data_IF_222751692230
#
_entry.id   IF_222751692230
#
_cell.length_a   1.000
_cell.length_b   1.000
_cell.length_c   1.000
_cell.angle_alpha   90.00
_cell.angle_beta   90.00
_cell.angle_gamma   90.00
#
_symmetry.space_group_name_H-M   'P 1'
#
loop_
_entity.id
_entity.type
_entity.pdbx_description
1 polymer ?
#
# COMPACT_ATOMS: atom_id res chain seq x y z
N UNK A 1 -14.91 10.15 18.01
CA UNK A 1 -14.48 8.93 17.96
C UNK A 1 -14.75 7.99 19.10
N UNK A 2 -15.32 7.00 18.81
CA UNK A 2 -15.95 6.32 20.49
C UNK A 2 -14.67 5.87 20.61
N UNK A 3 -14.44 4.87 22.02
CA UNK A 3 -13.26 4.18 22.44
C UNK A 3 -12.66 3.30 21.72
N UNK A 4 -13.87 2.62 21.47
CA UNK A 4 -13.57 1.05 20.45
C UNK A 4 -12.97 1.68 19.03
N UNK A 5 -13.20 2.47 18.77
CA UNK A 5 -13.01 3.26 17.31
C UNK A 5 -11.65 2.96 17.22
N UNK A 6 -10.95 4.27 18.51
CA UNK A 6 -9.54 4.32 18.62
C UNK A 6 -8.99 3.38 18.58
N UNK A 7 -9.29 2.46 19.66
CA UNK A 7 -8.62 1.07 20.18
C UNK A 7 -7.85 0.31 18.86
N UNK A 8 -9.15 -0.03 17.92
CA UNK A 8 -9.12 -0.56 16.57
C UNK A 8 -7.75 -0.03 15.79
N UNK A 9 -8.08 1.27 15.14
CA UNK A 9 -7.48 2.15 14.70
C UNK A 9 -6.10 1.89 15.42
N UNK A 10 -5.90 1.76 16.63
CA UNK A 10 -4.39 2.01 17.23
C UNK A 10 -4.07 0.41 16.63
N UNK A 11 -4.73 -0.75 16.93
CA UNK A 11 -4.27 -2.36 16.49
C UNK A 11 -3.88 -1.95 15.36
N UNK A 12 -4.47 -2.07 14.25
CA UNK A 12 -4.42 -1.60 12.87
C UNK A 12 -2.68 -0.92 12.60
N UNK A 13 -2.99 0.08 12.77
CA UNK A 13 -1.48 1.19 12.95
C UNK A 13 -0.27 0.51 13.75
N UNK A 14 -0.77 0.00 14.89
CA UNK A 14 0.82 -1.33 15.26
C UNK A 14 0.69 -2.18 14.60
N UNK A 15 0.18 -3.25 13.52
CA UNK A 15 0.72 -4.33 12.88
C UNK A 15 1.36 -3.57 11.76
N UNK A 16 0.64 -2.56 10.98
CA UNK A 16 1.25 -1.96 9.70
C UNK A 16 2.68 -1.60 10.62
N UNK A 17 2.96 -0.59 11.68
CA UNK A 17 3.91 0.04 12.14
C UNK A 17 5.11 -1.90 12.56
N UNK A 18 4.98 -2.99 12.81
CA UNK A 18 5.47 -4.29 13.12
C UNK A 18 5.95 -4.67 12.41
N UNK A 19 5.19 -5.18 10.47
CA UNK A 19 5.55 -5.02 9.47
C UNK A 19 6.73 -4.68 8.91
N UNK A 20 6.57 -2.47 9.05
CA UNK A 20 7.47 -2.10 8.72
C UNK A 20 9.14 -2.09 9.05
N UNK A 21 8.37 -1.99 10.44
CA UNK A 21 10.22 -2.87 11.33
C UNK A 21 10.72 -4.13 10.78
N UNK A 22 10.10 -4.87 10.50
CA UNK A 22 10.19 -6.59 9.94
C UNK A 22 10.68 -5.95 8.58
N UNK A 23 10.65 -5.22 7.91
CA UNK A 23 11.26 -5.07 6.97
C UNK A 23 12.28 -4.20 6.90
N UNK A 24 12.80 -3.31 7.59
CA UNK A 24 13.75 -2.67 7.86
C UNK A 24 14.74 -3.85 8.58
N UNK A 25 14.39 -4.30 9.67
CA UNK A 25 15.63 -5.35 9.56
C UNK A 25 15.85 -6.65 8.52
N UNK A 26 15.07 -6.80 7.98
CA UNK A 26 15.61 -7.66 6.85
C UNK A 26 15.83 -7.28 5.42
N UNK A 27 16.33 -5.38 5.30
CA UNK A 27 16.22 -4.98 4.33
C UNK A 27 17.63 -4.89 3.67
N UNK A 28 18.32 -6.14 2.87
CA UNK A 28 19.20 -5.83 2.62
C UNK A 28 19.43 -5.73 0.86
N UNK A 29 21.03 -5.42 0.79
CA UNK A 29 21.78 -5.13 -0.18
C UNK A 29 21.63 -4.24 -1.32
N UNK A 30 20.29 -2.80 -0.93
CA UNK A 30 20.24 -1.60 -1.88
C UNK A 30 20.80 -0.87 -1.20
N UNK A 31 21.01 -0.04 -2.64
CA UNK A 31 21.56 1.47 -1.94
C UNK A 31 20.57 2.36 -1.43
N UNK A 32 20.82 3.16 -0.45
CA UNK A 32 20.11 3.91 -0.02
C UNK A 32 19.71 5.21 -1.08
N UNK A 33 20.09 5.64 -1.84
CA UNK A 33 19.83 6.80 -2.94
C UNK A 33 18.69 5.79 -3.88
N UNK A 34 18.82 4.62 -3.86
CA UNK A 34 17.62 4.04 -5.04
C UNK A 34 16.69 3.43 -4.00
N UNK A 35 16.25 3.59 -2.79
CA UNK A 35 15.34 3.64 -1.97
C UNK A 35 14.85 4.58 -2.10
N UNK A 36 15.40 5.49 -1.39
CA UNK A 36 15.04 7.32 -1.82
C UNK A 36 14.60 8.02 -3.05
N UNK A 37 14.90 7.10 -4.10
CA UNK A 37 14.53 7.18 -5.59
C UNK A 37 13.13 6.82 -5.28
N UNK A 38 13.02 5.68 -5.35
CA UNK A 38 12.02 4.97 -5.72
C UNK A 38 10.43 5.46 -4.72
N UNK A 39 10.95 5.88 -3.44
CA UNK A 39 9.96 6.56 -2.44
C UNK A 39 9.49 7.67 -2.97
N UNK A 40 10.41 8.91 -3.70
CA UNK A 40 9.90 9.61 -4.46
C UNK A 40 9.26 9.47 -5.83
N UNK A 41 9.47 8.43 -5.85
CA UNK A 41 8.59 7.75 -7.48
C UNK A 41 7.07 7.58 -6.99
N UNK A 42 7.50 7.00 -6.08
CA UNK A 42 6.10 6.31 -5.68
C UNK A 42 4.78 7.59 -5.25
N UNK A 43 5.56 8.06 -3.91
CA UNK A 43 4.65 9.88 -3.49
C UNK A 43 3.99 10.26 -5.21
N UNK A 44 4.92 10.49 -5.76
CA UNK A 44 4.46 11.27 -6.81
C UNK A 44 3.74 10.54 -7.81
N UNK A 45 3.79 9.43 -8.03
CA UNK A 45 2.44 8.34 -8.42
C UNK A 45 0.94 8.46 -8.03
N UNK A 46 1.39 8.25 -6.08
CA UNK A 46 0.21 8.11 -5.78
C UNK A 46 -0.38 9.81 -5.73
N UNK A 47 0.46 10.72 -6.03
CA UNK A 47 -0.37 12.12 -6.13
C UNK A 47 -1.38 12.42 -7.21
N UNK A 48 -0.91 11.61 -8.50
CA UNK A 48 -1.42 11.83 -9.82
C UNK A 48 -2.43 11.06 -9.50
N UNK A 49 -3.42 10.92 -9.37
CA UNK A 49 -4.69 10.13 -9.80
C UNK A 49 -5.37 9.98 -10.83
N UNK A 50 -5.20 9.00 -11.50
CA UNK A 50 -6.21 8.57 -12.91
C UNK A 50 -8.12 9.02 -12.03
N UNK A 51 -8.38 9.46 -13.10
CA UNK A 51 -10.39 9.24 -12.61
C UNK A 51 -10.84 7.99 -13.50
N UNK A 52 -11.32 6.94 -13.25
CA UNK A 52 -11.92 5.88 -14.08
C UNK A 52 -13.18 6.24 -14.22
N UNK A 53 -13.75 6.75 -13.02
CA UNK A 53 -15.43 7.02 -12.87
C UNK A 53 -15.39 7.96 -12.07
N UNK A 54 -16.91 8.68 -12.20
CA UNK A 54 -17.12 9.50 -11.58
C UNK A 54 -16.68 9.67 -9.74
N UNK A 55 -16.61 8.23 -9.20
CA UNK A 55 -16.14 8.57 -7.71
C UNK A 55 -14.86 7.63 -7.45
N UNK A 56 -14.15 7.09 -8.44
CA UNK A 56 -13.12 5.66 -8.09
C UNK A 56 -12.18 6.53 -9.16
N UNK A 57 -11.23 6.24 -8.53
CA UNK A 57 -9.57 6.95 -8.74
C UNK A 57 -8.89 5.96 -8.61
N UNK A 58 -7.84 5.46 -9.48
CA UNK A 58 -6.77 4.57 -9.78
C UNK A 58 -5.57 5.02 -9.54
N UNK A 59 -4.49 4.77 -8.59
CA UNK A 59 -3.07 5.24 -9.22
C UNK A 59 -2.32 4.77 -9.77
N UNK A 60 -0.93 5.06 -10.45
CA UNK A 60 -0.21 4.53 -11.00
C UNK A 60 0.96 3.80 -9.91
N UNK A 61 0.97 4.13 -8.93
CA UNK A 61 1.56 3.59 -7.61
C UNK A 61 1.38 2.14 -7.47
N UNK A 62 0.54 1.44 -8.01
CA UNK A 62 0.79 -0.02 -8.22
C UNK A 62 1.30 -0.72 -9.09
N UNK A 63 1.54 -0.46 -10.56
CA UNK A 63 2.28 -0.54 -11.17
C UNK A 63 3.97 -0.59 -10.81
N UNK A 64 4.40 0.68 -9.67
CA UNK A 64 5.60 0.54 -9.32
C UNK A 64 6.03 -0.17 -8.54
N UNK A 65 4.71 -0.34 -7.34
CA UNK A 65 5.08 -1.17 -6.50
C UNK A 65 5.02 -2.94 -6.92
N UNK A 66 4.48 -3.39 -8.17
CA UNK A 66 4.78 -4.49 -9.25
C UNK A 66 6.02 -4.27 -9.53
N UNK A 67 6.55 -3.59 -10.14
CA UNK A 67 8.10 -3.48 -11.12
C UNK A 67 9.18 -3.81 -9.39
N UNK A 68 9.20 -3.52 -8.14
CA UNK A 68 9.64 -3.18 -7.21
C UNK A 68 9.78 -4.42 -6.74
N UNK A 69 8.42 -5.11 -6.66
CA UNK A 69 8.35 -6.68 -6.16
C UNK A 69 9.04 -7.77 -7.29
N UNK A 70 9.04 -7.20 -7.94
CA UNK A 70 10.19 -8.22 -9.49
C UNK A 70 11.13 -8.11 -9.36
N UNK A 71 12.12 -6.59 -9.02
CA UNK A 71 12.99 -6.46 -9.51
C UNK A 71 14.04 -6.65 -7.39
N UNK A 72 13.31 -6.33 -6.35
CA UNK A 72 14.09 -5.67 -5.41
C UNK A 72 13.51 -6.43 -4.06
N UNK A 73 12.36 -7.23 -4.21
CA UNK A 73 11.21 -8.24 -3.60
C UNK A 73 10.61 -7.74 -2.26
N UNK A 74 9.86 -8.01 -1.37
CA UNK A 74 9.13 -7.76 -0.51
C UNK A 74 9.37 -6.56 0.45
N UNK A 75 10.60 -6.56 0.84
CA UNK A 75 11.02 -5.47 2.14
C UNK A 75 11.01 -4.80 1.23
N UNK A 76 11.55 -4.80 0.42
CA UNK A 76 12.07 -2.73 -0.65
C UNK A 76 10.58 -1.97 -0.80
N UNK A 77 9.94 -2.85 -1.23
CA UNK A 77 8.48 -2.40 -2.09
C UNK A 77 7.71 -2.31 -1.32
N UNK A 78 8.04 -2.85 0.07
CA UNK A 78 6.93 -2.63 1.37
C UNK A 78 7.47 -1.07 2.08
N UNK A 79 8.71 -0.89 1.82
CA UNK A 79 9.04 0.40 2.72
C UNK A 79 8.81 1.67 1.94
N UNK A 80 8.69 1.24 0.22
CA UNK A 80 8.31 2.19 -0.93
C UNK A 80 6.84 2.21 -0.68
N UNK A 81 5.81 1.50 -0.49
CA UNK A 81 4.53 1.24 -0.52
C UNK A 81 4.47 2.10 0.72
N UNK A 82 4.78 2.31 1.71
CA UNK A 82 4.71 2.95 3.26
C UNK A 82 4.80 3.81 3.43
N UNK A 83 6.39 4.61 2.34
CA UNK A 83 6.70 5.64 1.84
C UNK A 83 5.32 7.08 1.23
N UNK A 84 4.91 6.12 -0.09
CA UNK A 84 4.07 6.53 -0.63
C UNK A 84 2.66 6.99 -0.02
N UNK A 85 2.48 5.75 0.70
CA UNK A 85 0.85 6.49 1.91
C UNK A 85 1.10 8.07 2.61
N UNK A 86 3.00 8.60 3.28
CA UNK A 86 3.02 9.65 3.82
C UNK A 86 3.38 10.91 2.60
N UNK A 87 3.69 10.88 1.67
CA UNK A 87 4.75 11.90 0.94
C UNK A 87 3.80 12.11 -0.49
N UNK A 88 2.41 11.70 -0.21
CA UNK A 88 1.47 11.88 -1.18
C UNK A 88 0.50 13.19 -0.95
N UNK A 89 0.42 14.11 -2.19
CA UNK A 89 -0.33 15.40 -2.01
C UNK A 89 -1.67 15.38 -2.70
N UNK A 90 -2.48 15.77 -2.03
CA UNK A 90 -4.11 15.83 -2.27
C UNK A 90 -4.46 17.17 -3.19
N UNK A 91 -5.17 16.78 -4.02
CA UNK A 91 -5.95 18.07 -4.56
C UNK A 91 -7.27 18.35 -4.11
N UNK A 92 -7.41 18.83 -3.59
CA UNK A 92 -8.91 19.39 -3.60
C UNK A 92 -9.33 20.24 -4.18
N UNK A 93 -11.29 20.01 -3.62
CA UNK A 93 -12.25 20.38 -4.91
C UNK A 93 -11.73 21.70 -5.17
N UNK A 94 -11.51 23.06 -4.31
CA UNK A 94 -10.85 24.28 -4.54
C UNK A 94 -9.45 24.40 -5.56
N UNK A 95 -9.05 23.58 -6.01
CA UNK A 95 -7.78 23.50 -6.63
C UNK A 95 -6.39 23.31 -5.95
N UNK A 96 -6.47 23.90 -4.59
CA UNK A 96 -5.25 23.18 -3.98
C UNK A 96 -4.69 22.05 -3.89
N UNK A 97 -3.65 22.10 -2.90
CA UNK A 97 -2.76 20.98 -2.54
C UNK A 97 -2.60 20.69 -1.20
N UNK A 98 -3.25 19.41 -0.50
CA UNK A 98 -2.73 19.21 0.72
C UNK A 98 -1.99 18.23 0.60
N UNK A 99 -0.67 18.29 1.87
CA UNK A 99 -0.07 17.35 2.07
C UNK A 99 -0.69 16.07 2.90
N UNK A 100 -0.31 15.30 3.33
CA UNK A 100 -0.92 14.09 4.24
C UNK A 100 -0.90 14.35 5.23
N UNK A 101 0.32 15.32 5.76
CA UNK A 101 0.02 15.66 7.43
C UNK A 101 -0.65 17.02 7.80
N UNK A 102 -1.27 17.21 6.34
CA UNK A 102 -3.16 18.39 7.04
C UNK A 102 -4.07 17.43 7.09
N UNK A 103 -4.06 15.88 7.39
CA UNK A 103 -5.00 15.34 7.24
C UNK A 103 -5.35 15.44 8.51
N UNK A 104 -6.56 14.67 9.00
CA UNK A 104 -6.54 13.99 10.31
C UNK A 104 -5.37 13.27 10.54
N UNK A 105 -4.68 13.17 11.84
CA UNK A 105 -4.01 11.74 11.66
C UNK A 105 -4.46 10.67 11.78
N UNK A 106 -5.57 10.13 12.23
CA UNK A 106 -5.85 8.64 11.96
C UNK A 106 -6.34 8.59 10.33
N UNK A 107 -6.31 9.68 9.48
CA UNK A 107 -6.36 8.94 8.07
C UNK A 107 -4.97 8.75 7.74
N UNK A 108 -4.29 9.44 7.63
CA UNK A 108 -2.84 9.18 7.68
C UNK A 108 -2.48 7.78 7.97
N UNK A 109 -2.13 7.87 9.50
CA UNK A 109 -2.50 6.13 9.79
C UNK A 109 -2.94 5.24 9.36
N UNK A 110 -4.16 5.27 8.87
CA UNK A 110 -5.29 4.18 8.29
C UNK A 110 -4.33 3.88 6.96
N UNK A 111 -3.99 5.28 6.35
CA UNK A 111 -3.27 4.61 4.89
C UNK A 111 -1.98 4.42 4.81
N UNK A 112 -1.16 4.68 5.75
CA UNK A 112 0.10 4.27 5.92
C UNK A 112 -0.01 3.05 6.50
N UNK A 113 -0.42 2.16 6.97
CA UNK A 113 -0.90 1.11 7.59
C UNK A 113 -1.73 0.18 6.83
N UNK A 114 -2.84 0.81 5.75
CA UNK A 114 -3.61 0.06 4.80
C UNK A 114 -2.29 -0.08 3.32
N UNK A 115 -1.35 0.48 3.26
CA UNK A 115 0.04 0.50 1.83
C UNK A 115 0.79 -0.50 2.29
N UNK A 116 1.19 -0.25 3.55
CA UNK A 116 2.08 -1.55 4.42
C UNK A 116 1.62 -3.51 4.64
N UNK A 117 0.45 -2.91 4.87
CA UNK A 117 -0.30 -4.15 5.04
C UNK A 117 -0.51 -5.23 3.73
N UNK A 118 -0.86 -4.29 2.99
CA UNK A 118 -1.28 -4.44 1.36
C UNK A 118 0.11 -5.25 0.58
N UNK A 119 1.15 -4.25 1.03
CA UNK A 119 1.94 -4.17 0.08
C UNK A 119 2.90 -5.90 0.79
N UNK A 120 3.20 -5.42 2.11
CA UNK A 120 3.80 -6.73 2.68
C UNK A 120 3.14 -8.33 2.29
N UNK A 121 1.91 -8.38 2.73
CA UNK A 121 1.39 -9.61 2.42
C UNK A 121 1.37 -10.27 1.52
N UNK A 122 0.82 -9.31 -0.06
CA UNK A 122 1.12 -9.71 -1.04
C UNK A 122 2.31 -9.86 -1.46
N UNK A 123 3.38 -9.19 -1.43
CA UNK A 123 4.61 -9.42 -1.32
C UNK A 123 4.93 -11.42 -0.53
N UNK A 124 4.81 -10.96 0.11
CA UNK A 124 4.89 -12.55 0.96
C UNK A 124 4.40 -13.77 0.28
N UNK A 125 3.13 -13.56 -0.42
CA UNK A 125 2.27 -14.13 -1.22
C UNK A 125 3.30 -14.84 -2.41
N UNK A 126 3.61 -13.66 -3.32
CA UNK A 126 4.66 -13.39 -4.29
C UNK A 126 5.67 -14.39 -3.92
N UNK A 127 6.44 -14.04 -2.83
CA UNK A 127 7.97 -15.36 -2.72
C UNK A 127 7.23 -16.67 -2.32
N UNK A 128 6.10 -16.93 -1.87
CA UNK A 128 5.72 -18.33 -1.22
C UNK A 128 5.04 -18.82 -2.38
N UNK A 129 4.72 -18.13 -3.85
CA UNK A 129 4.09 -18.74 -4.97
C UNK A 129 5.46 -19.08 -5.33
N UNK A 130 6.30 -18.02 -5.95
CA UNK A 130 7.65 -18.35 -6.75
C UNK A 130 8.43 -19.48 -6.17
N UNK A 131 8.91 -19.43 -4.52
CA UNK A 131 9.26 -20.50 -3.93
C UNK A 131 8.83 -22.03 -3.80
N UNK A 132 7.89 -21.64 -3.87
CA UNK A 132 7.07 -23.12 -3.36
C UNK A 132 6.37 -23.96 -5.24
N UNK A 133 6.36 -23.51 -6.28
CA UNK A 133 6.74 -23.93 -7.40
C UNK A 133 7.65 -23.81 -8.05
N UNK A 134 8.45 -23.57 -7.69
CA UNK A 134 10.14 -23.53 -8.13
C UNK A 134 10.07 -22.25 -9.53
N UNK A 135 9.48 -21.34 -9.64
CA UNK A 135 8.82 -20.98 -10.85
C UNK A 135 10.16 -19.95 -10.85
N UNK A 136 10.97 -19.83 -11.89
CA UNK A 136 12.27 -18.76 -12.90
C UNK A 136 11.63 -17.46 -13.20
N UNK A 137 12.06 -16.80 -13.25
CA UNK A 137 11.67 -15.06 -13.39
C UNK A 137 11.10 -15.19 -15.09
N UNK A 138 11.72 -15.87 -16.11
CA UNK A 138 11.47 -16.72 -17.68
C UNK A 138 10.73 -17.53 -17.76
N UNK A 139 9.71 -18.37 -16.74
CA UNK A 139 9.37 -19.11 -17.01
C UNK A 139 7.35 -18.29 -17.26
N UNK A 140 6.96 -18.51 -18.33
CA UNK A 140 5.20 -18.23 -18.65
C UNK A 140 4.46 -18.65 -17.45
N UNK A 141 4.59 -19.44 -16.41
CA UNK A 141 3.90 -19.35 -15.20
C UNK A 141 3.92 -17.82 -14.25
N UNK A 142 5.18 -17.17 -14.53
CA UNK A 142 4.99 -16.42 -14.02
C UNK A 142 4.01 -15.02 -13.99
N UNK A 143 3.23 -14.95 -15.52
CA UNK A 143 2.38 -14.31 -15.61
C UNK A 143 0.73 -14.40 -14.35
N UNK A 144 0.65 -15.84 -14.06
CA UNK A 144 -0.15 -16.28 -13.18
C UNK A 144 0.44 -15.10 -11.76
N UNK A 145 1.56 -16.22 -11.37
CA UNK A 145 2.11 -15.41 -9.52
C UNK A 145 1.96 -13.64 -9.96
N UNK A 146 2.32 -12.92 -11.36
CA UNK A 146 2.34 -11.65 -11.01
C UNK A 146 1.16 -11.09 -11.21
N UNK A 147 -0.04 -12.15 -11.63
CA UNK A 147 -1.52 -11.67 -11.71
C UNK A 147 -1.91 -12.19 -10.07
N UNK A 148 -1.83 -12.98 -9.17
CA UNK A 148 -2.44 -13.29 -8.23
C UNK A 148 -1.72 -12.25 -6.98
N UNK A 149 -0.56 -11.69 -7.22
CA UNK A 149 0.18 -10.82 -6.53
C UNK A 149 -0.72 -9.43 -6.58
N UNK A 150 -1.07 -8.91 -8.07
CA UNK A 150 -1.74 -7.45 -8.00
C UNK A 150 -3.09 -7.96 -7.87
N UNK A 151 -3.66 -9.15 -7.92
CA UNK A 151 -5.00 -9.55 -7.14
C UNK A 151 -5.27 -9.10 -5.52
N UNK A 152 -4.12 -9.67 -4.92
CA UNK A 152 -3.77 -9.87 -3.49
C UNK A 152 -3.96 -8.37 -3.59
N UNK A 153 -3.13 -7.81 -3.55
CA UNK A 153 -2.57 -6.33 -3.26
C UNK A 153 -4.03 -5.39 -3.62
N UNK A 154 -4.77 -5.66 -4.50
CA UNK A 154 -5.79 -4.83 -4.64
C UNK A 154 -7.02 -5.29 -3.69
N UNK A 155 -7.72 -6.60 -3.98
CA UNK A 155 -8.35 -7.04 -2.77
C UNK A 155 -7.50 -6.52 -1.15
N UNK A 156 -6.99 -6.94 -0.42
CA UNK A 156 -6.14 -6.40 0.89
C UNK A 156 -6.91 -4.77 0.98
N UNK A 157 -5.82 -4.18 0.23
CA UNK A 157 -6.24 -2.41 0.23
C UNK A 157 -7.32 -2.20 -0.20
N UNK A 158 -7.99 -2.99 -0.32
CA UNK A 158 -9.78 -2.47 -0.73
C UNK A 158 -10.59 -2.93 0.41
N UNK A 159 -10.45 -3.72 1.20
CA UNK A 159 -10.46 -4.91 2.12
C UNK A 159 -10.18 -3.92 3.24
N UNK A 160 -9.03 -3.69 3.02
CA UNK A 160 -8.79 -2.55 4.87
C UNK A 160 -9.18 -1.32 4.83
N UNK A 161 -9.29 -0.70 3.68
CA UNK A 161 -10.16 0.51 3.45
C UNK A 161 -11.22 0.48 3.81
N UNK A 162 -12.17 -0.25 3.10
CA UNK A 162 -13.46 -0.46 3.45
C UNK A 162 -13.98 -1.06 5.22
N UNK A 163 -13.16 -1.50 5.93
CA UNK A 163 -13.08 -1.69 7.29
C UNK A 163 -12.58 -0.73 7.60
N UNK A 164 -11.87 0.13 7.54
CA UNK A 164 -11.25 1.58 8.16
C UNK A 164 -12.59 2.42 7.74
N UNK A 165 -12.90 2.75 6.66
CA UNK A 165 -14.49 3.81 6.33
C UNK A 165 -15.59 2.99 7.47
N UNK A 166 -15.66 1.86 7.72
CA UNK A 166 -16.77 1.30 8.70
C UNK A 166 -17.03 1.68 9.97
N UNK A 167 -15.38 1.66 10.39
CA UNK A 167 -14.60 2.35 11.99
C UNK A 167 -14.90 3.67 12.42
N UNK A 168 -14.40 4.52 10.92
CA UNK A 168 -14.68 5.59 11.17
C UNK A 168 -16.04 6.27 10.95
N UNK A 169 -16.95 6.00 10.11
CA UNK A 169 -17.91 6.47 9.72
C UNK A 169 -19.01 5.73 10.38
N UNK A 170 -19.02 4.21 10.12
CA UNK A 170 -20.46 3.40 11.20
C UNK A 170 -20.91 3.39 9.73
N UNK A 171 -20.54 3.84 8.62
CA UNK A 171 -21.26 3.08 7.04
C UNK A 171 -21.26 1.73 7.06
N UNK A 172 -22.26 1.41 6.41
CA UNK A 172 -22.35 -0.29 6.09
C UNK A 172 -21.10 -0.58 4.66
N UNK A 173 -20.43 -1.57 4.90
CA UNK A 173 -19.24 -1.87 3.95
C UNK A 173 -19.67 -1.52 2.34
N UNK A 174 -20.94 -2.12 2.11
CA UNK A 174 -21.37 -2.08 0.86
C UNK A 174 -21.80 -0.76 0.41
N UNK A 175 -21.92 -0.13 1.25
CA UNK A 175 -22.16 1.15 0.36
C UNK A 175 -20.91 2.08 0.45
N UNK A 176 -19.66 1.56 0.74
CA UNK A 176 -18.33 2.29 0.53
C UNK A 176 -17.94 1.76 -0.98
N UNK A 177 -18.50 1.00 -1.46
CA UNK A 177 -18.17 0.58 -2.71
C UNK A 177 -18.91 0.60 -3.97
#
# INVERSE_FOLDING_TARGET
MKKTQVLLLTLFSFIGILMLVNCIINFEGTSLYQLLFWMFIAGLCESLPVYFARNRVVTVTLAVLLTLQLSHGTYFTTLVAASAAIFYLIKTEDGSFKHTFNLPYYKTMANFSNFTISAYLSGLLYDFLVDKLNISVNSPYMILVIFMYFTATFILNTVLVSVFLRIVSGSPIIETW
#
